data_IF_552461963454
#
_entry.id   IF_552461963454
#
_cell.length_a   1.000
_cell.length_b   1.000
_cell.length_c   1.000
_cell.angle_alpha   90.00
_cell.angle_beta   90.00
_cell.angle_gamma   90.00
#
_symmetry.space_group_name_H-M   'P 1'
#
loop_
_entity.id
_entity.type
_entity.pdbx_description
1 polymer ?
#
# COMPACT_ATOMS: atom_id res chain seq x y z
N UNK A 1 1.76 7.77 26.19
CA UNK A 1 2.12 7.80 25.06
C UNK A 1 2.14 6.71 24.08
N UNK A 2 1.00 7.16 23.38
CA UNK A 2 1.24 6.03 21.76
C UNK A 2 2.54 6.45 21.31
N UNK A 3 3.20 4.99 20.87
CA UNK A 3 4.37 5.08 20.64
C UNK A 3 4.08 5.31 18.67
N UNK A 4 5.02 6.50 17.93
CA UNK A 4 4.95 7.18 16.35
C UNK A 4 4.76 6.31 15.64
N UNK A 5 3.87 6.50 14.59
CA UNK A 5 3.44 5.53 13.44
C UNK A 5 4.44 5.74 12.61
N UNK A 6 5.20 4.79 12.07
CA UNK A 6 6.67 4.65 10.97
C UNK A 6 6.11 3.59 10.36
N UNK A 7 6.57 3.44 9.16
CA UNK A 7 6.81 2.49 8.26
C UNK A 7 6.71 0.95 8.87
N UNK A 8 7.83 0.83 9.64
CA UNK A 8 7.88 -0.25 10.46
C UNK A 8 7.18 -0.64 11.90
N UNK A 9 6.37 -0.20 12.61
CA UNK A 9 5.22 -0.16 13.00
C UNK A 9 4.00 -0.26 12.66
N UNK A 10 3.99 0.19 11.36
CA UNK A 10 2.63 -0.41 9.80
C UNK A 10 2.94 -2.11 9.78
N UNK A 11 4.18 -1.71 9.21
CA UNK A 11 4.51 -3.10 8.81
C UNK A 11 4.21 -4.44 9.63
N UNK A 12 4.56 -4.10 10.90
CA UNK A 12 4.43 -4.98 11.92
C UNK A 12 2.78 -5.00 12.56
N UNK A 13 1.89 -4.16 12.26
CA UNK A 13 0.43 -4.07 12.48
C UNK A 13 0.21 -4.98 10.97
N UNK A 14 0.42 -5.10 10.06
CA UNK A 14 -0.12 -5.38 8.65
C UNK A 14 0.58 -7.20 8.92
N UNK A 15 1.40 -7.38 9.23
CA UNK A 15 1.68 -9.27 9.30
C UNK A 15 0.95 -9.62 10.87
N UNK A 16 0.53 -8.68 11.82
CA UNK A 16 -0.19 -8.81 12.98
C UNK A 16 -1.57 -9.45 12.87
N UNK A 17 -2.16 -8.33 11.73
CA UNK A 17 -3.40 -8.37 11.28
C UNK A 17 -3.47 -9.41 10.24
N UNK A 18 -2.51 -9.75 9.41
CA UNK A 18 -2.67 -11.09 7.98
C UNK A 18 -3.52 -12.62 8.81
N UNK A 19 -4.45 -12.52 7.63
CA UNK A 19 -5.37 -14.22 7.96
C UNK A 19 -4.81 -15.09 6.56
N UNK A 20 -4.56 -15.97 6.66
CA UNK A 20 -4.39 -17.17 6.06
C UNK A 20 -5.53 -17.44 4.57
N UNK A 21 -6.45 -17.41 5.18
CA UNK A 21 -8.01 -17.43 4.69
C UNK A 21 -8.52 -16.17 3.35
N UNK A 22 -7.69 -14.93 3.97
CA UNK A 22 -7.88 -13.81 3.42
C UNK A 22 -6.57 -13.74 2.31
N UNK A 23 -4.95 -14.47 2.21
CA UNK A 23 -4.20 -14.95 1.11
C UNK A 23 -4.53 -15.93 0.21
N UNK A 24 -5.48 -17.08 0.89
CA UNK A 24 -6.42 -18.08 0.02
C UNK A 24 -7.02 -17.30 -1.36
N UNK A 25 -8.04 -16.44 -0.64
CA UNK A 25 -9.40 -16.09 -1.35
C UNK A 25 -8.55 -14.74 -2.38
N UNK A 26 -7.58 -14.62 -2.50
CA UNK A 26 -6.63 -13.62 -3.52
C UNK A 26 -6.89 -14.13 -4.72
N UNK A 27 -6.77 -15.53 -5.07
CA UNK A 27 -6.53 -16.57 -5.72
C UNK A 27 -7.82 -16.57 -6.98
N UNK A 28 -8.97 -16.32 -6.32
CA UNK A 28 -10.16 -16.47 -7.11
C UNK A 28 -10.70 -14.91 -7.95
N UNK A 29 -9.57 -13.73 -7.91
CA UNK A 29 -9.49 -12.40 -8.26
C UNK A 29 -8.25 -12.57 -9.50
N UNK A 30 -7.59 -13.50 -9.28
CA UNK A 30 -5.86 -13.84 -10.26
C UNK A 30 -5.11 -12.59 -9.49
N UNK A 31 -5.16 -12.40 -8.34
CA UNK A 31 -4.14 -11.75 -8.03
C UNK A 31 -3.26 -12.69 -7.28
N UNK A 32 -1.58 -12.35 -7.22
CA UNK A 32 -0.57 -13.11 -6.81
C UNK A 32 -0.50 -12.71 -5.37
N UNK A 33 -0.19 -14.08 -4.61
CA UNK A 33 0.28 -14.14 -3.55
C UNK A 33 1.34 -13.61 -2.89
N UNK A 34 2.40 -13.34 -3.55
CA UNK A 34 3.55 -13.21 -3.52
C UNK A 34 3.87 -12.16 -2.72
N UNK A 35 4.56 -12.51 -1.40
CA UNK A 35 4.49 -11.27 -0.42
C UNK A 35 3.49 -10.69 0.05
N UNK A 36 1.72 -11.61 -0.13
CA UNK A 36 0.73 -11.41 1.03
C UNK A 36 0.90 -11.37 2.06
N UNK A 37 0.66 -10.85 3.27
CA UNK A 37 0.12 -11.04 4.21
C UNK A 37 -1.44 -11.25 4.74
N UNK A 38 -2.25 -10.97 3.84
CA UNK A 38 -3.41 -11.13 4.05
C UNK A 38 -4.36 -9.88 5.07
N UNK A 39 -4.83 -8.96 4.76
CA UNK A 39 -5.29 -8.02 5.16
C UNK A 39 -6.24 -7.66 4.21
N UNK A 40 -7.39 -7.40 4.64
CA UNK A 40 -8.57 -6.71 4.14
C UNK A 40 -8.63 -5.57 3.28
N UNK A 41 -9.19 -5.03 2.03
CA UNK A 41 -9.13 -3.64 1.75
C UNK A 41 -9.37 -2.93 2.93
N UNK A 42 -10.59 -2.96 3.10
CA UNK A 42 -11.36 -2.63 3.99
C UNK A 42 -10.69 -2.24 5.64
N UNK A 43 -9.97 -2.68 5.72
CA UNK A 43 -8.85 -2.55 7.02
C UNK A 43 -7.53 -1.97 6.57
N UNK A 44 -6.71 -2.15 5.98
CA UNK A 44 -6.32 -1.18 5.14
C UNK A 44 -6.87 0.47 5.23
N UNK A 45 -7.74 0.10 4.62
CA UNK A 45 -8.75 1.75 4.35
C UNK A 45 -9.15 2.22 5.41
N UNK A 46 -9.01 1.33 6.75
CA UNK A 46 -9.30 1.76 8.38
C UNK A 46 -8.02 1.98 9.02
N UNK A 47 -6.68 1.98 8.88
CA UNK A 47 -5.44 1.63 9.31
C UNK A 47 -5.11 3.20 8.51
N UNK A 48 -4.94 3.17 7.11
CA UNK A 48 -4.72 4.75 6.30
C UNK A 48 -5.24 5.48 6.90
N UNK A 49 -6.48 5.71 7.47
CA UNK A 49 -7.25 6.80 8.33
C UNK A 49 -6.43 7.14 9.31
N UNK A 50 -6.00 5.83 10.21
CA UNK A 50 -4.98 6.34 12.09
C UNK A 50 -3.73 6.13 11.50
N UNK A 51 -3.23 6.28 10.10
CA UNK A 51 -1.97 7.10 10.00
C UNK A 51 -2.15 8.71 9.51
N UNK A 52 -3.42 8.89 8.74
CA UNK A 52 -3.19 10.24 7.62
C UNK A 52 -2.33 9.76 6.60
N UNK A 53 -2.36 11.29 5.79
CA UNK A 53 -1.22 11.09 4.92
C UNK A 53 0.25 11.28 5.34
N UNK A 54 0.93 10.42 4.83
CA UNK A 54 2.70 10.77 5.02
C UNK A 54 3.04 9.97 3.75
N UNK A 55 3.83 11.35 3.40
CA UNK A 55 4.57 10.67 1.89
C UNK A 55 5.86 9.83 2.38
N UNK A 56 6.63 10.16 3.23
CA UNK A 56 8.03 9.35 3.85
C UNK A 56 7.56 8.16 4.41
N UNK A 57 6.54 7.90 4.79
CA UNK A 57 5.92 6.45 5.35
C UNK A 57 5.28 5.98 3.84
N UNK A 58 4.69 6.49 3.34
CA UNK A 58 4.14 5.69 2.01
C UNK A 58 5.06 5.25 1.16
N UNK A 59 6.52 5.77 0.68
CA UNK A 59 7.86 5.61 0.14
C UNK A 59 8.27 4.03 0.70
N UNK A 60 8.50 4.64 2.21
CA UNK A 60 9.07 3.23 2.76
C UNK A 60 8.02 2.20 2.67
N UNK A 61 6.92 1.96 2.99
CA UNK A 61 6.02 0.99 2.62
C UNK A 61 6.04 0.27 1.19
N UNK A 62 6.31 1.40 0.27
CA UNK A 62 6.12 0.70 -0.86
C UNK A 62 7.42 -0.19 -1.47
N UNK A 63 8.34 0.42 -0.86
CA UNK A 63 10.03 0.01 -0.58
C UNK A 63 10.22 -1.34 -0.08
N UNK A 64 9.23 -1.36 0.74
CA UNK A 64 8.73 -3.08 1.69
C UNK A 64 8.92 -4.35 0.48
N UNK A 65 8.13 -4.27 -0.46
CA UNK A 65 7.49 -5.19 -1.47
C UNK A 65 6.84 -5.96 -0.66
N UNK A 66 5.90 -5.90 0.33
CA UNK A 66 4.97 -6.61 0.53
C UNK A 66 3.51 -5.97 0.13
N UNK A 67 2.78 -6.92 -0.46
CA UNK A 67 1.62 -6.80 -1.14
C UNK A 67 0.30 -5.75 -0.55
N UNK A 68 0.10 -5.70 0.70
CA UNK A 68 -0.93 -5.10 1.58
C UNK A 68 -0.02 -3.63 1.69
N UNK A 69 1.29 -3.67 1.99
CA UNK A 69 1.91 -2.69 2.07
C UNK A 69 2.17 -1.28 0.88
N UNK A 70 2.33 -1.63 -0.46
CA UNK A 70 1.97 -1.10 -1.85
C UNK A 70 0.67 -0.24 -1.67
N UNK A 71 -0.34 -1.48 -1.42
CA UNK A 71 -1.87 -0.68 -1.08
C UNK A 71 -2.02 0.44 -0.26
N UNK A 72 -1.03 0.13 0.66
CA UNK A 72 -1.93 1.15 1.80
C UNK A 72 -0.50 2.63 1.63
N UNK A 73 0.38 1.86 1.11
CA UNK A 73 1.27 2.75 0.35
C UNK A 73 0.56 4.36 -0.11
N UNK A 74 0.09 3.65 -1.01
CA UNK A 74 -1.19 4.37 -2.16
C UNK A 74 -2.29 4.94 -1.31
N UNK A 75 -2.59 4.25 -0.05
CA UNK A 75 -3.64 5.04 0.70
C UNK A 75 -2.91 6.20 1.76
N UNK A 76 -1.60 6.15 2.14
CA UNK A 76 -0.79 7.46 2.76
C UNK A 76 -0.27 8.14 2.00
N UNK A 77 -0.29 7.96 0.84
CA UNK A 77 0.93 8.89 -0.13
C UNK A 77 0.28 10.37 -0.28
N UNK A 78 0.65 11.62 -0.63
CA UNK A 78 0.84 13.01 -0.61
C UNK A 78 0.53 13.35 -2.09
N UNK A 79 -0.49 13.31 -3.22
CA UNK A 79 -0.75 13.59 -4.45
C UNK A 79 0.15 14.63 -4.92
N UNK A 80 0.08 15.59 -4.15
CA UNK A 80 1.00 17.04 -4.72
C UNK A 80 2.23 17.00 -4.30
N UNK A 81 2.86 15.73 -3.74
CA UNK A 81 4.48 15.46 -3.58
C UNK A 81 4.56 14.24 -4.67
N UNK A 82 3.82 13.72 -5.38
CA UNK A 82 4.69 12.59 -6.35
C UNK A 82 5.27 13.30 -7.81
N UNK A 83 6.17 12.66 -7.49
CA UNK A 83 7.12 12.96 -8.76
C UNK A 83 7.05 11.75 -9.95
N UNK A 84 7.33 12.61 -10.81
CA UNK A 84 7.46 11.50 -12.22
C UNK A 84 8.42 10.62 -11.95
N UNK A 85 9.63 10.69 -10.91
CA UNK A 85 10.78 9.76 -10.68
C UNK A 85 9.94 8.79 -9.99
N UNK A 86 9.32 9.01 -9.13
CA UNK A 86 8.22 8.05 -8.32
C UNK A 86 7.18 7.60 -8.95
N UNK A 87 6.59 7.75 -10.09
CA UNK A 87 6.05 6.57 -11.07
C UNK A 87 6.77 5.80 -11.58
N UNK A 88 7.80 6.54 -12.11
CA UNK A 88 8.41 5.57 -12.91
C UNK A 88 9.56 4.53 -11.80
N UNK A 89 9.47 4.34 -11.04
CA UNK A 89 9.91 3.77 -9.84
C UNK A 89 9.25 2.86 -9.26
N UNK A 90 7.81 3.30 -9.11
CA UNK A 90 6.28 2.49 -8.51
C UNK A 90 5.95 1.38 -9.97
N UNK A 91 6.33 1.94 -11.55
CA UNK A 91 5.77 1.14 -12.58
C UNK A 91 6.23 -0.46 -12.16
N UNK A 92 6.98 -0.42 -12.37
CA UNK A 92 7.88 -1.35 -12.14
C UNK A 92 7.32 -3.44 -11.33
N UNK A 93 6.91 -2.20 -9.96
CA UNK A 93 6.21 -2.91 -9.11
C UNK A 93 5.22 -3.23 -9.06
N UNK A 94 4.58 -2.79 -9.73
CA UNK A 94 3.11 -2.76 -10.18
C UNK A 94 2.49 -4.47 -10.80
N UNK A 95 3.15 -5.25 -10.16
CA UNK A 95 2.38 -6.61 -10.78
C UNK A 95 1.38 -7.09 -10.70
N UNK A 96 0.72 -6.57 -9.95
CA UNK A 96 -0.68 -7.27 -10.48
C UNK A 96 -1.96 -6.19 -10.81
N UNK A 97 -2.91 -6.18 -10.96
CA UNK A 97 -4.41 -5.37 -11.35
C UNK A 97 -4.10 -4.80 -10.24
N UNK A 98 -4.50 -5.27 -8.86
CA UNK A 98 -4.74 -4.41 -7.62
C UNK A 98 -3.64 -3.63 -6.88
N UNK A 99 -2.30 -3.86 -7.00
CA UNK A 99 -1.47 -2.90 -7.00
C UNK A 99 -1.77 -1.74 -7.69
N UNK A 100 -1.86 -2.12 -8.88
CA UNK A 100 -1.69 -0.77 -10.39
C UNK A 100 -2.82 0.42 -10.12
N UNK A 101 -4.16 -0.65 -9.98
CA UNK A 101 -5.32 0.29 -9.70
C UNK A 101 -5.65 1.08 -8.29
N UNK A 102 -4.74 0.35 -7.75
CA UNK A 102 -5.18 1.01 -6.04
C UNK A 102 -4.11 1.79 -5.78
N UNK A 103 -2.39 2.26 -6.53
CA UNK A 103 -1.38 3.14 -6.91
C UNK A 103 -2.72 4.26 -7.71
N UNK A 104 -2.74 4.08 -9.07
CA UNK A 104 -3.64 4.51 -10.01
C UNK A 104 -4.81 5.67 -9.26
N UNK A 105 -6.05 4.71 -8.56
CA UNK A 105 -7.21 5.80 -8.04
C UNK A 105 -7.07 5.76 -6.60
N UNK A 106 -5.98 5.40 -6.36
CA UNK A 106 -5.77 6.24 -4.86
C UNK A 106 -4.91 7.32 -4.67
N UNK A 107 -3.96 7.38 -5.64
CA UNK A 107 -3.18 8.28 -5.62
C UNK A 107 -2.30 8.86 -6.49
N UNK A 108 -2.01 8.02 -7.67
CA UNK A 108 -1.11 8.91 -9.10
C UNK A 108 -1.92 9.63 -9.81
N UNK A 109 -3.40 9.51 -10.12
CA UNK A 109 -4.30 9.98 -10.50
C UNK A 109 -4.79 11.60 -10.00
N UNK A 110 -4.52 11.57 -8.87
CA UNK A 110 -4.44 12.76 -8.34
C UNK A 110 -3.50 13.67 -8.33
N UNK A 111 -2.10 13.41 -8.88
CA UNK A 111 -0.99 13.78 -9.10
C UNK A 111 -0.90 14.93 -9.76
N UNK A 112 0.04 16.10 -9.80
CA UNK A 112 0.16 17.34 -10.51
C UNK A 112 0.07 16.99 -11.84
N UNK A 113 0.88 15.94 -11.90
CA UNK A 113 1.37 14.98 -13.59
C UNK A 113 0.25 14.52 -14.00
N UNK A 114 -0.79 14.31 -13.81
CA UNK A 114 -2.00 13.29 -14.32
C UNK A 114 -2.92 14.45 -15.44
#
# INVERSE_FOLDING_TARGET
MTDPITAQTALAWLKHQGKKSVVAGMARYGIPSINAVGVTVGDLKRYAKTIGRDHAISDELWKSGVYEARLLAAFVGEPERVTGAQMDRWAPDSDSWAVCDTACFALLDRAPLA
#
